data_IF_554003600213
#
_entry.id   IF_554003600213
#
_cell.length_a   1.000
_cell.length_b   1.000
_cell.length_c   1.000
_cell.angle_alpha   90.00
_cell.angle_beta   90.00
_cell.angle_gamma   90.00
#
_symmetry.space_group_name_H-M   'P 1'
#
loop_
_entity.id
_entity.type
_entity.pdbx_description
1 polymer ?
#
# COMPACT_ATOMS: atom_id res chain seq x y z
N UNK A 1 -47.28 7.61 -14.26
CA UNK A 1 -45.41 8.01 -14.52
C UNK A 1 -45.19 8.81 -13.41
N UNK A 2 -45.17 8.42 -12.12
CA UNK A 2 -43.34 7.59 -12.05
C UNK A 2 -43.76 6.95 -10.40
N UNK A 3 -43.35 5.91 -9.66
CA UNK A 3 -41.98 5.99 -9.50
C UNK A 3 -41.83 4.22 -8.53
N UNK A 4 -41.08 3.66 -9.34
CA UNK A 4 -40.49 1.95 -8.27
C UNK A 4 -39.36 2.64 -8.49
N UNK A 5 -38.26 3.01 -7.35
CA UNK A 5 -36.97 2.03 -7.04
C UNK A 5 -37.43 1.72 -5.91
N UNK A 6 -37.03 0.37 -5.90
CA UNK A 6 -37.00 -0.64 -5.10
C UNK A 6 -35.52 -1.10 -5.51
N UNK A 7 -34.79 -0.82 -4.40
CA UNK A 7 -33.45 -1.27 -4.58
C UNK A 7 -32.99 -1.08 -2.98
N UNK A 8 -33.41 -2.18 -2.33
CA UNK A 8 -32.69 -2.99 -1.25
C UNK A 8 -32.54 -4.30 -1.59
N UNK A 9 -31.30 -4.03 -1.78
CA UNK A 9 -30.50 -5.71 -1.37
C UNK A 9 -29.22 -5.10 -0.62
N UNK A 10 -28.90 -5.20 0.81
CA UNK A 10 -27.77 -5.32 1.68
C UNK A 10 -27.20 -6.21 1.62
N UNK A 11 -26.20 -6.33 0.28
CA UNK A 11 -24.86 -7.20 0.54
C UNK A 11 -24.79 -6.93 1.72
N UNK A 12 -24.40 -8.37 2.99
CA UNK A 12 -23.16 -8.18 3.83
C UNK A 12 -21.95 -8.82 3.21
N UNK A 13 -20.99 -7.08 3.48
CA UNK A 13 -19.99 -7.06 3.08
C UNK A 13 -19.04 -8.07 3.96
N UNK A 14 -19.46 -9.56 3.82
CA UNK A 14 -18.32 -10.22 4.41
C UNK A 14 -17.02 -9.95 4.14
N UNK A 15 -15.75 -9.56 4.60
CA UNK A 15 -14.53 -9.05 4.50
C UNK A 15 -13.89 -10.05 4.16
N UNK A 16 -13.34 -10.14 2.97
CA UNK A 16 -12.55 -11.18 2.74
C UNK A 16 -11.88 -11.53 3.24
N UNK A 17 -11.38 -13.16 3.99
CA UNK A 17 -10.39 -13.31 4.94
C UNK A 17 -9.83 -14.63 4.36
N UNK A 18 -8.38 -14.97 4.73
CA UNK A 18 -7.47 -15.53 4.03
C UNK A 18 -7.30 -16.76 4.50
N UNK A 19 -7.20 -18.05 4.04
CA UNK A 19 -6.64 -18.94 5.71
C UNK A 19 -5.43 -19.20 5.10
N UNK A 20 -4.82 -19.10 6.59
CA UNK A 20 -3.51 -19.72 6.72
C UNK A 20 -2.58 -20.64 5.72
N UNK A 21 -3.11 -21.90 5.01
CA UNK A 21 -3.16 -22.62 4.33
C UNK A 21 -2.68 -22.12 3.21
N UNK A 22 -3.21 -20.89 2.75
CA UNK A 22 -3.51 -20.76 1.67
C UNK A 22 -2.05 -19.76 1.56
N UNK A 23 -1.57 -18.90 2.71
CA UNK A 23 -0.68 -18.41 2.73
C UNK A 23 0.53 -18.66 3.01
N UNK A 24 0.43 -19.84 3.45
CA UNK A 24 1.75 -21.36 3.10
C UNK A 24 2.17 -21.75 1.93
N UNK A 25 1.08 -21.68 1.56
CA UNK A 25 1.23 -21.67 0.31
C UNK A 25 1.81 -20.89 -1.34
N UNK A 26 1.06 -19.27 -1.08
CA UNK A 26 1.95 -18.58 -1.30
C UNK A 26 3.35 -18.39 -1.11
N UNK A 27 4.05 -18.22 0.15
CA UNK A 27 4.74 -17.80 0.90
C UNK A 27 6.29 -19.17 0.75
N UNK A 28 5.73 -20.64 0.13
CA UNK A 28 6.15 -21.21 -0.19
C UNK A 28 6.47 -21.84 0.96
N UNK A 29 6.11 -21.60 2.20
CA UNK A 29 6.58 -22.15 3.76
C UNK A 29 5.82 -23.59 4.14
N UNK A 30 6.05 -24.02 4.99
CA UNK A 30 5.36 -24.83 6.14
C UNK A 30 4.27 -24.58 6.65
N UNK A 31 3.18 -24.99 6.86
CA UNK A 31 2.33 -24.35 7.16
C UNK A 31 2.32 -24.55 8.96
N UNK A 32 2.96 -25.22 9.64
CA UNK A 32 3.66 -25.17 10.64
C UNK A 32 3.97 -23.68 11.50
N UNK A 33 5.14 -22.72 10.44
CA UNK A 33 5.84 -22.04 10.48
C UNK A 33 5.10 -20.58 10.08
N UNK A 34 3.85 -20.87 9.46
CA UNK A 34 2.67 -19.73 9.08
C UNK A 34 1.94 -19.55 11.02
N UNK A 35 1.23 -20.78 11.13
CA UNK A 35 0.64 -20.87 12.38
C UNK A 35 1.52 -20.63 14.01
N UNK A 36 2.83 -20.35 13.95
CA UNK A 36 3.62 -19.98 14.83
C UNK A 36 3.84 -18.59 14.74
N UNK A 37 4.28 -18.08 13.17
CA UNK A 37 4.03 -16.71 13.34
C UNK A 37 2.87 -15.50 13.32
N UNK A 38 1.75 -15.95 13.25
CA UNK A 38 0.06 -15.25 13.49
C UNK A 38 0.30 -15.69 15.15
N UNK A 39 0.30 -17.16 15.85
CA UNK A 39 0.28 -16.70 17.20
C UNK A 39 1.18 -15.76 17.91
N UNK A 40 2.27 -15.50 17.46
CA UNK A 40 3.69 -14.72 17.96
C UNK A 40 3.11 -13.32 17.80
N UNK A 41 2.61 -13.32 16.64
CA UNK A 41 1.98 -11.70 15.72
C UNK A 41 0.53 -10.94 16.88
N UNK A 42 -0.48 -12.28 16.72
CA UNK A 42 -1.58 -12.16 17.52
C UNK A 42 -0.84 -12.00 18.90
N UNK A 43 -0.20 -13.16 19.64
CA UNK A 43 0.62 -11.93 21.31
C UNK A 43 1.09 -10.94 21.40
N UNK A 44 1.97 -10.29 20.43
CA UNK A 44 2.36 -9.02 20.24
C UNK A 44 1.86 -7.99 19.93
N UNK A 45 0.19 -8.39 19.52
CA UNK A 45 -1.07 -7.40 19.34
C UNK A 45 -0.64 -6.32 17.83
N UNK A 46 0.00 -7.58 17.75
CA UNK A 46 0.47 -6.69 15.62
C UNK A 46 -0.66 -7.03 14.46
N UNK A 47 -0.80 -8.00 14.98
CA UNK A 47 -2.36 -8.83 14.30
C UNK A 47 -3.41 -8.53 15.35
N UNK A 48 -4.68 -8.55 14.49
CA UNK A 48 -6.06 -8.73 15.26
C UNK A 48 -6.36 -10.54 15.90
N UNK A 49 -6.46 -10.67 16.71
CA UNK A 49 -6.59 -12.27 16.89
C UNK A 49 -7.45 -12.73 15.89
N UNK A 50 -6.84 -13.57 15.41
CA UNK A 50 -7.63 -14.43 14.38
C UNK A 50 -8.51 -15.50 14.93
N UNK A 51 -9.41 -15.80 13.65
CA UNK A 51 -10.49 -16.97 14.21
C UNK A 51 -10.12 -18.53 13.61
N UNK A 52 -10.15 -19.17 14.17
CA UNK A 52 -9.53 -20.47 13.69
C UNK A 52 -10.75 -21.89 13.95
N UNK A 53 -10.83 -22.54 12.90
CA UNK A 53 -11.32 -23.76 12.37
C UNK A 53 -10.89 -25.00 12.17
N UNK A 54 -11.43 -25.98 12.67
CA UNK A 54 -10.75 -27.43 12.46
C UNK A 54 -11.46 -27.79 11.22
N UNK A 55 -10.86 -28.08 10.15
CA UNK A 55 -10.73 -28.92 9.00
C UNK A 55 -10.43 -30.09 8.56
N UNK A 56 -10.83 -31.10 8.45
CA UNK A 56 -10.70 -32.36 7.93
C UNK A 56 -9.93 -32.57 6.76
N UNK A 57 -8.53 -33.22 7.13
CA UNK A 57 -8.02 -33.86 5.87
C UNK A 57 -8.19 -34.97 5.62
N UNK A 58 -8.95 -35.72 4.84
CA UNK A 58 -8.86 -37.19 4.09
C UNK A 58 -7.57 -37.07 2.91
N UNK A 59 -6.59 -38.08 3.77
CA UNK A 59 -5.27 -38.87 3.53
C UNK A 59 -5.56 -39.64 3.64
N UNK A 60 -6.02 -40.56 2.62
CA UNK A 60 -5.49 -41.79 2.06
C UNK A 60 -5.79 -42.91 3.08
N UNK A 61 -6.26 -42.95 4.12
CA UNK A 61 -6.48 -44.15 4.86
C UNK A 61 -7.42 -43.38 6.45
N UNK A 62 -6.61 -42.01 6.79
CA UNK A 62 -7.09 -41.62 7.95
C UNK A 62 -7.64 -40.21 7.80
N UNK A 63 -8.61 -39.93 8.83
CA UNK A 63 -9.46 -38.17 8.55
C UNK A 63 -8.44 -37.57 9.89
N UNK A 64 -7.36 -36.54 9.35
CA UNK A 64 -6.60 -35.78 10.23
C UNK A 64 -7.30 -34.43 10.35
N UNK A 65 -7.54 -34.46 11.64
CA UNK A 65 -8.32 -33.00 11.90
C UNK A 65 -6.74 -32.03 12.05
N UNK A 66 -7.10 -30.52 11.03
CA UNK A 66 -6.26 -29.59 11.25
C UNK A 66 -6.63 -28.64 11.27
N UNK A 67 -5.95 -27.66 12.42
CA UNK A 67 -6.29 -26.03 12.85
C UNK A 67 -6.12 -25.40 11.66
N UNK A 68 -6.65 -24.38 10.89
CA UNK A 68 -6.27 -23.75 10.20
C UNK A 68 -7.12 -22.36 10.56
N UNK A 69 -6.21 -20.91 10.39
CA UNK A 69 -6.41 -19.81 11.04
C UNK A 69 -7.39 -19.00 9.72
N UNK A 70 -8.05 -17.84 10.24
CA UNK A 70 -8.46 -17.27 9.12
C UNK A 70 -8.11 -15.77 9.39
N UNK A 71 -7.27 -14.98 8.73
CA UNK A 71 -6.95 -14.10 8.63
C UNK A 71 -7.81 -12.62 7.74
N UNK A 72 -7.74 -11.65 8.45
CA UNK A 72 -8.12 -10.51 7.63
C UNK A 72 -7.09 -10.35 6.68
N UNK A 73 -7.47 -9.06 5.44
CA UNK A 73 -6.45 -8.52 4.57
C UNK A 73 -5.37 -7.98 4.54
N UNK A 74 -5.36 -6.69 5.86
CA UNK A 74 -4.65 -6.01 6.37
C UNK A 74 -3.21 -7.14 7.18
N UNK A 75 -4.03 -7.77 8.03
CA UNK A 75 -3.23 -9.41 8.83
C UNK A 75 -1.97 -9.99 7.90
N UNK A 76 -2.97 -10.49 6.81
CA UNK A 76 -2.36 -11.29 5.97
C UNK A 76 -1.06 -10.22 5.20
N UNK A 77 -1.04 -9.36 4.80
CA UNK A 77 -0.07 -8.70 4.02
C UNK A 77 1.40 -8.58 5.72
N UNK A 78 1.16 -8.11 7.02
CA UNK A 78 2.19 -8.34 7.40
C UNK A 78 2.38 -9.74 7.85
N UNK A 79 2.03 -10.91 8.12
CA UNK A 79 2.21 -12.29 8.03
C UNK A 79 3.08 -12.44 6.79
N UNK A 80 3.07 -11.92 5.59
CA UNK A 80 3.41 -12.31 4.34
C UNK A 80 4.88 -11.38 4.62
N UNK A 81 4.92 -10.86 4.82
CA UNK A 81 5.95 -9.62 4.99
C UNK A 81 6.98 -10.02 6.04
N UNK A 82 6.52 -10.43 7.17
CA UNK A 82 7.58 -10.93 7.96
C UNK A 82 7.94 -12.54 7.47
N UNK A 83 7.13 -13.66 6.68
CA UNK A 83 7.74 -14.98 6.51
C UNK A 83 8.36 -14.74 4.90
N UNK A 84 8.57 -13.60 4.40
CA UNK A 84 9.66 -13.67 3.20
C UNK A 84 10.09 -12.21 3.76
N UNK A 85 11.03 -11.91 4.10
CA UNK A 85 12.67 -10.83 3.98
C UNK A 85 12.86 -10.64 3.05
N UNK A 86 12.86 -11.94 2.20
CA UNK A 86 13.55 -11.25 1.14
C UNK A 86 13.21 -10.37 0.01
N UNK A 87 11.32 -10.26 0.44
CA UNK A 87 10.58 -9.90 -0.65
C UNK A 87 10.54 -8.26 -0.42
N UNK A 88 10.87 -8.32 1.12
CA UNK A 88 10.69 -6.94 1.76
C UNK A 88 12.12 -5.99 1.92
N UNK A 89 13.19 -6.82 0.85
CA UNK A 89 14.43 -6.09 0.92
C UNK A 89 14.61 -5.68 -0.86
N UNK A 90 14.16 -6.40 -1.28
CA UNK A 90 13.57 -5.89 -2.67
C UNK A 90 12.63 -5.06 -2.96
N UNK A 91 11.77 -4.88 -2.17
CA UNK A 91 11.16 -3.55 -2.24
C UNK A 91 11.74 -2.25 -1.39
N UNK A 92 12.96 -2.61 -0.11
CA UNK A 92 13.61 -1.77 0.37
C UNK A 92 14.63 -0.85 -0.67
N UNK A 93 15.24 -2.45 -1.28
CA UNK A 93 16.22 -2.06 -2.53
C UNK A 93 16.00 -0.96 -3.77
N UNK A 94 14.69 -1.25 -4.02
CA UNK A 94 13.69 -0.26 -5.39
C UNK A 94 13.45 1.02 -4.91
N UNK A 95 13.02 1.74 -3.41
CA UNK A 95 12.94 2.65 -2.98
C UNK A 95 14.09 3.06 -2.58
N UNK A 96 15.51 2.55 -2.22
CA UNK A 96 16.93 3.53 -2.40
C UNK A 96 17.27 3.79 -3.44
N UNK A 97 16.75 3.19 -4.33
CA UNK A 97 17.07 3.15 -5.71
C UNK A 97 16.60 4.51 -6.16
N UNK A 98 15.20 4.55 -6.01
CA UNK A 98 14.29 5.50 -6.48
C UNK A 98 14.91 7.03 -5.60
N UNK A 99 15.35 6.64 -4.48
CA UNK A 99 15.58 7.87 -3.83
C UNK A 99 16.94 8.39 -3.91
N UNK A 100 17.63 7.19 -4.68
CA UNK A 100 19.17 7.78 -5.34
C UNK A 100 19.01 8.38 -6.68
N UNK A 101 17.57 8.07 -7.03
CA UNK A 101 17.75 8.79 -8.57
C UNK A 101 17.07 10.11 -8.52
N UNK A 102 16.05 9.97 -7.24
CA UNK A 102 16.08 11.68 -7.00
C UNK A 102 16.62 12.50 -5.98
N UNK A 103 17.72 12.01 -5.58
CA UNK A 103 18.62 12.93 -5.06
C UNK A 103 19.83 12.91 -5.34
N UNK A 104 19.88 12.59 -6.46
CA UNK A 104 21.02 12.95 -7.83
C UNK A 104 20.19 14.85 -8.56
N UNK A 105 20.15 15.42 -7.83
CA UNK A 105 20.02 16.58 -8.09
C UNK A 105 20.45 17.07 -9.51
N UNK A 106 20.05 16.89 -11.02
CA UNK A 106 19.88 17.11 -12.30
C UNK A 106 20.00 18.79 -12.26
N UNK A 107 21.71 18.72 -11.70
CA UNK A 107 22.33 20.10 -11.60
C UNK A 107 22.69 20.38 -13.24
N UNK A 108 22.21 21.57 -13.86
CA UNK A 108 22.19 21.75 -15.21
C UNK A 108 23.99 21.57 -15.10
N UNK A 109 24.59 21.08 -15.91
CA UNK A 109 26.00 20.94 -16.13
C UNK A 109 26.83 22.09 -16.80
N UNK A 110 25.71 23.04 -16.83
CA UNK A 110 26.31 24.27 -17.98
C UNK A 110 25.34 25.76 -17.38
N UNK A 111 25.87 26.71 -17.28
CA UNK A 111 25.44 27.89 -16.78
C UNK A 111 23.89 28.17 -17.66
N UNK A 112 24.14 28.35 -18.79
CA UNK A 112 23.28 28.50 -20.48
C UNK A 112 22.04 27.42 -19.92
N UNK A 113 22.17 26.19 -19.46
CA UNK A 113 21.33 24.88 -18.93
C UNK A 113 20.40 25.47 -17.96
N UNK A 114 20.96 25.73 -16.60
CA UNK A 114 20.72 26.53 -15.42
C UNK A 114 19.87 27.82 -15.87
N UNK A 115 20.31 28.68 -16.54
CA UNK A 115 18.96 29.93 -17.30
C UNK A 115 17.97 29.82 -18.08
N UNK A 116 18.31 28.52 -18.74
CA UNK A 116 17.21 28.34 -19.17
C UNK A 116 15.95 27.26 -18.11
N UNK A 117 16.44 26.49 -17.32
CA UNK A 117 15.31 25.66 -16.28
C UNK A 117 14.82 26.99 -15.70
N UNK A 118 15.96 28.11 -15.43
CA UNK A 118 15.35 29.10 -14.63
C UNK A 118 13.71 29.85 -14.95
N UNK A 119 14.43 30.44 -16.60
CA UNK A 119 13.29 30.68 -17.23
C UNK A 119 12.25 30.59 -17.55
N UNK A 120 12.33 28.74 -17.51
CA UNK A 120 10.64 27.68 -18.21
C UNK A 120 9.95 28.07 -16.66
N UNK A 121 10.86 27.85 -15.46
CA UNK A 121 10.08 27.25 -14.48
C UNK A 121 9.07 29.31 -14.05
N UNK A 122 10.12 29.96 -14.22
CA UNK A 122 9.62 31.11 -13.73
C UNK A 122 8.02 31.66 -14.94
N UNK A 123 8.56 30.73 -16.03
CA UNK A 123 7.17 31.17 -17.24
C UNK A 123 6.33 30.26 -17.25
N UNK A 124 5.93 29.43 -16.34
CA UNK A 124 5.18 28.44 -15.96
C UNK A 124 4.38 29.41 -15.00
N UNK A 125 5.25 29.84 -13.34
CA UNK A 125 4.76 30.40 -12.38
C UNK A 125 3.92 31.78 -12.71
N UNK A 126 4.78 32.59 -13.70
CA UNK A 126 3.50 33.60 -14.32
C UNK A 126 2.61 33.35 -15.25
N UNK A 127 2.24 32.32 -15.43
CA UNK A 127 1.18 31.38 -16.51
C UNK A 127 -0.16 31.10 -15.33
N UNK A 128 0.05 31.19 -14.04
CA UNK A 128 -0.49 30.37 -12.93
C UNK A 128 -0.92 31.20 -12.15
N UNK A 129 -0.27 32.45 -12.10
CA UNK A 129 -0.84 33.88 -11.49
C UNK A 129 -1.75 34.26 -12.16
N UNK A 130 -2.64 35.10 -11.13
CA UNK A 130 -3.95 35.73 -11.96
C UNK A 130 -3.20 37.48 -11.91
N UNK A 131 -2.85 37.83 -12.68
CA UNK A 131 -2.16 39.46 -12.93
C UNK A 131 -2.44 40.15 -12.25
N UNK A 132 -2.16 40.82 -11.06
CA UNK A 132 -2.92 41.45 -10.17
C UNK A 132 -2.40 42.74 -10.77
N UNK A 133 -3.76 43.84 -10.89
CA UNK A 133 -3.69 44.36 -11.65
C UNK A 133 -2.44 46.00 -11.20
N UNK A 134 -1.36 45.56 -11.93
CA UNK A 134 -0.63 47.07 -11.46
C UNK A 134 -0.93 48.28 -11.15
N UNK A 135 -0.90 48.73 -9.77
CA UNK A 135 -2.24 49.45 -9.25
C UNK A 135 -0.98 51.38 -10.10
N UNK A 136 -1.80 52.23 -11.05
CA UNK A 136 -1.13 52.91 -11.36
C UNK A 136 -0.46 53.55 -10.56
N UNK A 137 0.86 54.50 -10.77
CA UNK A 137 1.66 55.60 -10.19
C UNK A 137 0.24 56.14 -9.41
N UNK A 138 0.11 56.40 -8.32
CA UNK A 138 -0.86 57.26 -7.72
C UNK A 138 0.11 58.55 -7.99
N UNK A 139 -0.51 59.26 -8.59
CA UNK A 139 0.34 60.61 -9.30
C UNK A 139 -0.18 61.55 -8.19
N UNK A 140 1.01 62.32 -7.71
CA UNK A 140 0.80 62.72 -6.59
C UNK A 140 0.28 64.31 -7.08
N UNK A 141 -0.98 64.09 -6.51
CA UNK A 141 -1.95 65.41 -7.33
C UNK A 141 -0.74 66.43 -6.20
N UNK A 142 -0.92 67.48 -6.87
CA UNK A 142 -0.18 69.27 -6.43
C UNK A 142 -1.29 69.30 -5.30
#
# INVERSE_FOLDING_TARGET
>A
MVLQISRESASATTEPTRSSREIAEVVEKRHDKVKLSISRLASHGVISRPQWGEVSIQQSRRAESASVYYVNKRDSYVIVAQLSPEFTARLVDRWQELEKQVAQPQVPQSFAEALRLVWTVKARHCRTMPLQPQRPPQGSRW
#
